data_IF_478982073490
#
_entry.id   IF_478982073490
#
_cell.length_a   1.000
_cell.length_b   1.000
_cell.length_c   1.000
_cell.angle_alpha   90.00
_cell.angle_beta   90.00
_cell.angle_gamma   90.00
#
_symmetry.space_group_name_H-M   'P 1'
#
loop_
_entity.id
_entity.type
_entity.pdbx_description
1 polymer ?
#
# COMPACT_ATOMS: atom_id res chain seq x y z
N UNK A 1 -28.76 -5.46 -36.27
CA UNK A 1 -28.28 -5.36 -34.82
C UNK A 1 -28.25 -6.82 -34.11
N UNK A 2 -27.53 -6.92 -32.99
CA UNK A 2 -27.46 -7.49 -32.15
C UNK A 2 -28.64 -7.76 -31.18
N UNK A 3 -29.21 -8.96 -30.98
CA UNK A 3 -29.99 -9.39 -29.83
C UNK A 3 -29.69 -10.52 -28.85
N UNK A 4 -29.46 -10.48 -27.95
CA UNK A 4 -28.71 -10.90 -27.07
C UNK A 4 -29.53 -11.59 -26.01
N UNK A 5 -29.80 -12.77 -25.17
CA UNK A 5 -30.54 -13.67 -24.41
C UNK A 5 -30.89 -12.39 -23.58
N UNK A 6 -29.55 -12.04 -23.02
CA UNK A 6 -29.72 -11.06 -21.78
C UNK A 6 -29.68 -9.86 -22.07
N UNK A 7 -29.90 -8.70 -21.22
CA UNK A 7 -29.74 -6.99 -21.16
C UNK A 7 -30.54 -6.53 -22.70
N UNK A 8 -29.74 -5.80 -23.43
CA UNK A 8 -30.16 -4.81 -24.10
C UNK A 8 -29.66 -5.46 -25.74
N UNK A 9 -30.42 -4.97 -26.94
CA UNK A 9 -30.51 -5.55 -28.23
C UNK A 9 -30.05 -4.57 -28.66
N UNK A 10 -28.15 -4.61 -29.44
CA UNK A 10 -27.70 -3.41 -29.82
C UNK A 10 -28.36 -3.03 -31.41
N UNK A 11 -28.37 -2.12 -30.91
CA UNK A 11 -29.14 -1.38 -32.37
C UNK A 11 -28.40 -0.31 -33.41
N UNK A 12 -28.16 0.51 -32.46
CA UNK A 12 -26.82 1.74 -32.71
C UNK A 12 -25.60 1.24 -32.19
N UNK A 13 -24.54 1.10 -33.40
CA UNK A 13 -23.07 0.48 -33.61
C UNK A 13 -23.12 -0.82 -33.21
N UNK A 14 -23.84 -1.63 -33.69
CA UNK A 14 -24.01 -3.10 -33.37
C UNK A 14 -21.87 -3.70 -32.97
N UNK A 15 -20.92 -3.27 -33.73
CA UNK A 15 -20.33 -4.12 -33.86
C UNK A 15 -19.68 -3.79 -32.63
N UNK A 16 -19.36 -2.55 -32.14
CA UNK A 16 -19.03 -1.81 -30.89
C UNK A 16 -18.80 -3.22 -29.85
N UNK A 17 -19.61 -4.21 -29.25
CA UNK A 17 -19.67 -5.39 -28.95
C UNK A 17 -18.68 -6.28 -29.06
N UNK A 18 -18.67 -6.57 -30.78
CA UNK A 18 -17.95 -7.77 -31.05
C UNK A 18 -16.11 -7.22 -31.22
N UNK A 19 -16.39 -6.04 -31.43
CA UNK A 19 -14.81 -5.72 -31.01
C UNK A 19 -14.12 -5.64 -29.82
N UNK A 20 -14.86 -5.17 -29.32
CA UNK A 20 -14.60 -5.59 -27.55
C UNK A 20 -14.46 -6.81 -27.27
N UNK A 21 -15.10 -7.56 -27.44
CA UNK A 21 -14.84 -9.22 -27.65
C UNK A 21 -13.55 -9.76 -27.75
N UNK A 22 -13.39 -9.14 -28.69
CA UNK A 22 -11.99 -9.26 -29.76
C UNK A 22 -11.16 -9.10 -28.81
N UNK A 23 -10.60 -7.85 -28.61
CA UNK A 23 -9.66 -7.32 -27.40
C UNK A 23 -10.04 -8.61 -26.01
N UNK A 24 -11.04 -8.55 -25.50
CA UNK A 24 -11.19 -9.01 -24.72
C UNK A 24 -10.32 -10.65 -24.69
N UNK A 25 -10.77 -11.27 -25.21
CA UNK A 25 -10.60 -12.43 -25.61
C UNK A 25 -8.93 -12.81 -26.14
N UNK A 26 -8.01 -11.59 -26.72
CA UNK A 26 -6.78 -11.99 -26.76
C UNK A 26 -6.24 -11.22 -25.15
N UNK A 27 -6.23 -12.65 -24.74
CA UNK A 27 -5.42 -12.50 -22.97
C UNK A 27 -5.30 -10.47 -22.61
N UNK A 28 -6.64 -10.58 -22.52
CA UNK A 28 -7.10 -8.33 -22.26
C UNK A 28 -5.98 -8.04 -20.92
N UNK A 29 -5.65 -7.20 -21.12
CA UNK A 29 -4.40 -6.42 -19.63
C UNK A 29 -4.57 -4.78 -20.19
N UNK A 30 -4.65 -3.86 -18.84
CA UNK A 30 -4.12 -2.76 -19.12
C UNK A 30 -2.99 -2.66 -18.06
N UNK A 31 -2.72 -1.16 -17.90
CA UNK A 31 -1.72 -1.08 -16.96
C UNK A 31 -2.25 -1.26 -15.43
N UNK A 32 -2.64 -1.79 -14.89
CA UNK A 32 -3.37 -2.20 -14.01
C UNK A 32 -3.03 -3.12 -12.96
N UNK A 33 -2.53 -3.22 -11.68
CA UNK A 33 -1.94 -3.92 -10.97
C UNK A 33 -3.21 -4.54 -9.49
N UNK A 34 -3.73 -5.39 -9.17
CA UNK A 34 -4.75 -6.02 -8.32
C UNK A 34 -3.50 -6.33 -7.52
N UNK A 35 -4.38 -5.96 -6.14
CA UNK A 35 -3.97 -6.25 -4.65
C UNK A 35 -4.78 -6.97 -4.33
N UNK A 36 -5.15 -8.13 -3.38
CA UNK A 36 -5.68 -9.03 -2.81
C UNK A 36 -5.87 -9.85 -1.48
N UNK A 37 -6.21 -9.94 -0.71
CA UNK A 37 -5.60 -10.29 0.44
C UNK A 37 -7.15 -10.99 1.51
N UNK A 38 -6.71 -11.65 2.54
CA UNK A 38 -7.46 -11.80 3.41
C UNK A 38 -6.38 -11.90 4.99
N UNK A 39 -6.93 -11.91 5.96
CA UNK A 39 -5.90 -11.43 7.45
C UNK A 39 -6.82 -11.62 8.74
N UNK A 40 -6.27 -12.12 9.65
CA UNK A 40 -6.97 -11.92 10.99
C UNK A 40 -6.42 -11.14 11.37
N UNK A 41 -6.03 -10.54 11.55
CA UNK A 41 -4.98 -9.36 12.71
C UNK A 41 -4.38 -8.80 11.97
N UNK A 42 -4.83 -7.67 10.47
CA UNK A 42 -4.13 -6.66 10.11
C UNK A 42 -3.16 -6.88 9.29
N UNK A 43 -2.47 -7.75 9.67
CA UNK A 43 -0.84 -7.81 9.58
C UNK A 43 -0.46 -7.74 8.02
N UNK A 44 -1.15 -8.57 7.01
CA UNK A 44 -1.07 -8.88 5.67
C UNK A 44 -2.09 -7.30 5.31
N UNK A 45 -2.76 -6.63 5.81
CA UNK A 45 -3.18 -5.58 5.29
C UNK A 45 -2.11 -4.74 5.56
N UNK A 46 -1.56 -4.53 6.47
CA UNK A 46 -0.69 -3.65 6.02
C UNK A 46 0.44 -3.51 5.31
N UNK A 47 1.40 -5.10 5.00
CA UNK A 47 1.93 -5.51 3.65
C UNK A 47 1.38 -4.99 2.73
N UNK A 48 -0.03 -5.44 2.20
CA UNK A 48 -0.71 -5.00 1.20
C UNK A 48 -0.58 -3.58 0.83
N UNK A 49 -0.53 -2.97 2.02
CA UNK A 49 -0.90 -0.97 1.85
C UNK A 49 0.44 -0.38 1.91
N UNK A 50 1.60 -1.19 2.25
CA UNK A 50 3.31 -1.00 1.93
C UNK A 50 3.43 -1.37 0.55
N UNK A 51 2.97 -2.44 0.23
CA UNK A 51 3.58 -2.59 -1.22
C UNK A 51 2.43 -1.74 -2.47
N UNK A 52 1.41 -1.40 -2.26
CA UNK A 52 0.71 -0.48 -3.10
C UNK A 52 1.49 0.92 -3.38
N UNK A 53 1.77 1.25 -2.05
CA UNK A 53 3.04 2.20 -2.07
C UNK A 53 4.20 2.35 -3.13
N UNK A 54 4.54 1.38 -2.68
CA UNK A 54 6.12 1.40 -3.53
C UNK A 54 5.54 1.33 -4.68
N UNK A 55 4.67 0.44 -5.56
CA UNK A 55 4.22 0.90 -6.91
C UNK A 55 4.01 2.12 -7.66
N UNK A 56 3.12 2.80 -6.42
CA UNK A 56 2.91 4.23 -6.77
C UNK A 56 3.97 5.25 -7.04
N UNK A 57 4.97 4.95 -6.08
CA UNK A 57 6.17 5.92 -6.11
C UNK A 57 7.32 5.91 -7.35
N UNK A 58 7.12 4.39 -8.29
CA UNK A 58 8.00 3.80 -9.04
C UNK A 58 6.92 4.34 -10.22
N UNK A 59 6.01 3.73 -10.56
CA UNK A 59 5.27 3.77 -11.74
C UNK A 59 3.88 4.23 -11.68
N UNK A 60 4.15 6.19 -11.36
CA UNK A 60 2.43 6.51 -10.94
C UNK A 60 1.24 6.54 -11.85
N UNK A 61 1.29 5.70 -12.95
CA UNK A 61 0.82 5.59 -14.49
C UNK A 61 0.00 4.07 -13.94
N UNK A 62 0.24 3.24 -13.09
CA UNK A 62 -0.41 2.21 -13.19
C UNK A 62 -1.53 2.32 -12.24
N UNK A 63 -2.42 1.79 -12.24
CA UNK A 63 -3.76 1.76 -11.46
C UNK A 63 -3.82 0.49 -10.57
N UNK A 64 -3.71 1.11 -9.54
CA UNK A 64 -3.67 -0.20 -8.26
C UNK A 64 -4.64 -0.48 -7.44
N UNK A 65 -5.39 -1.28 -7.24
CA UNK A 65 -6.65 -1.75 -6.56
C UNK A 65 -6.64 -2.70 -5.69
N UNK A 66 -7.05 -2.35 -4.22
CA UNK A 66 -6.38 -2.92 -3.37
C UNK A 66 -7.97 -3.79 -2.68
N UNK A 67 -8.21 -4.86 -2.75
CA UNK A 67 -9.29 -5.93 -2.01
C UNK A 67 -9.02 -6.30 -0.36
N UNK A 68 -9.86 -6.40 0.58
CA UNK A 68 -9.61 -7.32 0.99
C UNK A 68 -10.63 -8.61 0.80
N UNK A 69 -10.25 -9.78 0.62
CA UNK A 69 -11.53 -10.73 0.07
C UNK A 69 -12.88 -11.13 1.12
N UNK A 70 -12.54 -11.26 2.11
CA UNK A 70 -13.65 -11.02 3.28
C UNK A 70 -14.92 -10.16 3.23
N UNK A 71 -13.96 -8.43 2.68
CA UNK A 71 -15.33 -7.40 2.79
C UNK A 71 -15.41 -6.88 1.60
N UNK A 72 -15.38 -7.27 0.42
CA UNK A 72 -15.28 -6.74 -1.20
C UNK A 72 -16.03 -7.88 -1.86
N UNK A 73 -16.86 -7.44 -3.00
CA UNK A 73 -17.66 -8.24 -4.00
C UNK A 73 -16.48 -8.99 -4.65
N UNK A 74 -16.80 -10.34 -4.82
CA UNK A 74 -15.63 -11.50 -5.46
C UNK A 74 -15.61 -10.96 -7.06
N UNK A 75 -16.94 -11.09 -7.22
CA UNK A 75 -17.18 -10.91 -8.74
C UNK A 75 -16.34 -9.27 -9.32
N UNK A 76 -16.28 -8.38 -8.57
CA UNK A 76 -15.64 -6.95 -8.70
C UNK A 76 -14.28 -7.42 -8.51
N UNK A 77 -13.29 -8.62 -7.55
CA UNK A 77 -12.11 -8.29 -7.67
C UNK A 77 -11.68 -9.20 -8.78
N UNK A 78 -12.18 -10.31 -9.27
CA UNK A 78 -12.05 -10.96 -10.76
C UNK A 78 -12.36 -10.19 -11.51
N UNK A 79 -13.19 -9.49 -11.78
CA UNK A 79 -12.89 -8.29 -12.87
C UNK A 79 -11.99 -7.13 -13.01
N UNK A 80 -11.63 -6.88 -12.06
CA UNK A 80 -10.02 -6.32 -12.02
C UNK A 80 -8.81 -7.15 -12.12
N UNK A 81 -9.09 -8.46 -11.30
CA UNK A 81 -7.95 -9.77 -12.37
C UNK A 81 -8.00 -9.47 -14.11
N UNK A 82 -8.82 -9.74 -14.48
CA UNK A 82 -9.45 -9.86 -15.96
C UNK A 82 -8.76 -8.52 -16.63
N UNK A 83 -8.48 -7.45 -15.77
CA UNK A 83 -8.10 -5.93 -16.25
C UNK A 83 -6.52 -5.77 -15.81
N UNK A 84 -5.90 -6.65 -14.99
CA UNK A 84 -4.61 -6.22 -14.70
C UNK A 84 -3.60 -6.90 -15.30
N UNK A 85 -2.57 -6.64 -15.62
CA UNK A 85 -1.31 -6.95 -16.15
C UNK A 85 -0.68 -8.14 -14.52
N UNK A 86 -0.80 -8.10 -13.88
CA UNK A 86 -0.41 -8.78 -12.50
C UNK A 86 -1.42 -8.52 -11.60
N UNK A 87 -0.80 -9.27 -10.31
CA UNK A 87 -1.50 -9.59 -9.09
C UNK A 87 -0.83 -9.96 -8.08
N UNK A 88 -1.45 -9.20 -6.91
CA UNK A 88 -0.84 -9.58 -5.47
C UNK A 88 -1.82 -10.04 -4.45
N UNK A 89 -1.23 -12.10 -4.38
CA UNK A 89 -2.02 -12.21 -3.19
C UNK A 89 -1.75 -12.35 -2.16
N UNK A 90 -2.03 -11.79 -1.43
CA UNK A 90 -1.74 -11.67 0.09
C UNK A 90 -2.96 -12.78 1.21
N UNK A 91 -1.88 -13.51 2.19
CA UNK A 91 -2.55 -14.74 2.91
C UNK A 91 -1.65 -14.98 4.52
N UNK A 92 -2.31 -14.75 5.29
CA UNK A 92 -1.47 -15.47 6.50
C UNK A 92 -1.58 -16.62 6.80
N UNK A 93 -0.49 -17.20 7.48
CA UNK A 93 -0.59 -18.81 8.03
C UNK A 93 -1.37 -18.95 8.75
N UNK A 94 -2.58 -19.69 8.50
CA UNK A 94 -4.20 -20.30 9.14
C UNK A 94 -3.54 -22.13 10.02
N UNK A 95 -3.26 -22.56 10.74
CA UNK A 95 -3.06 -23.62 10.84
C UNK A 95 -2.36 -24.75 9.77
N UNK A 96 -1.21 -24.27 9.54
CA UNK A 96 -0.34 -24.83 8.41
C UNK A 96 -0.83 -24.30 6.96
N UNK A 97 -2.31 -23.91 7.09
CA UNK A 97 -2.41 -23.52 5.37
C UNK A 97 -2.79 -22.05 4.93
N UNK A 98 -3.06 -21.67 3.95
CA UNK A 98 -3.69 -20.52 3.55
C UNK A 98 -5.05 -20.42 4.23
N UNK A 99 -5.43 -19.20 4.05
CA UNK A 99 -7.19 -18.87 4.52
C UNK A 99 -7.76 -19.17 3.61
N UNK A 100 -8.53 -19.58 3.99
CA UNK A 100 -10.28 -20.42 3.15
C UNK A 100 -10.98 -19.68 2.06
N UNK A 101 -10.64 -18.23 2.27
CA UNK A 101 -11.49 -17.55 1.42
C UNK A 101 -10.05 -16.98 -0.32
N UNK A 102 -9.09 -16.97 0.06
CA UNK A 102 -7.69 -17.10 -0.55
C UNK A 102 -7.90 -18.54 -1.70
N UNK A 103 -7.69 -19.51 -0.62
CA UNK A 103 -7.55 -20.87 -1.40
C UNK A 103 -8.90 -20.78 -2.21
N UNK A 104 -10.25 -20.76 -1.59
CA UNK A 104 -11.24 -20.97 -3.06
C UNK A 104 -11.08 -19.85 -4.01
N UNK A 105 -10.59 -18.25 -4.06
CA UNK A 105 -10.60 -17.52 -5.12
C UNK A 105 -9.95 -18.17 -6.05
N UNK A 106 -8.47 -18.72 -5.38
CA UNK A 106 -7.59 -19.27 -6.46
C UNK A 106 -8.01 -20.24 -7.09
N UNK A 107 -8.45 -21.30 -6.50
CA UNK A 107 -9.84 -22.44 -7.30
C UNK A 107 -10.48 -21.89 -8.53
N UNK A 108 -11.22 -20.61 -8.11
CA UNK A 108 -11.56 -20.46 -9.00
C UNK A 108 -10.97 -19.64 -9.97
N UNK A 109 -10.12 -19.03 -9.94
CA UNK A 109 -9.02 -18.43 -10.92
C UNK A 109 -8.40 -19.32 -11.33
N UNK A 110 -8.07 -20.40 -11.19
CA UNK A 110 -7.77 -21.82 -11.69
C UNK A 110 -8.74 -22.08 -13.02
N UNK A 111 -9.94 -22.27 -12.70
CA UNK A 111 -11.20 -22.48 -13.44
C UNK A 111 -11.04 -21.91 -14.58
N UNK A 112 -10.68 -20.29 -14.37
CA UNK A 112 -11.02 -19.26 -15.19
C UNK A 112 -10.29 -18.83 -16.27
N UNK A 113 -8.95 -19.19 -16.01
CA UNK A 113 -7.64 -19.77 -16.85
C UNK A 113 -6.89 -18.45 -17.37
N UNK A 114 -7.03 -16.99 -16.55
CA UNK A 114 -6.56 -15.99 -16.63
C UNK A 114 -5.09 -15.92 -17.35
N UNK A 115 -4.05 -15.64 -18.21
CA UNK A 115 -3.26 -16.02 -19.44
C UNK A 115 -2.69 -14.74 -19.70
N UNK A 116 -1.35 -14.77 -19.98
CA UNK A 116 -0.69 -13.11 -19.97
C UNK A 116 -0.45 -12.63 -18.69
N UNK A 117 -0.69 -13.45 -17.47
CA UNK A 117 -0.67 -12.18 -16.18
C UNK A 117 0.42 -12.53 -15.00
N UNK A 118 1.13 -11.68 -14.76
CA UNK A 118 2.17 -12.16 -13.37
C UNK A 118 1.40 -12.22 -12.20
N UNK A 119 2.39 -12.73 -11.28
CA UNK A 119 1.63 -13.26 -10.11
C UNK A 119 2.74 -12.82 -8.67
N UNK A 120 2.54 -12.04 -7.59
CA UNK A 120 3.47 -12.19 -6.25
C UNK A 120 2.39 -12.40 -5.24
N UNK A 121 3.09 -13.74 -4.19
CA UNK A 121 1.99 -14.24 -3.04
C UNK A 121 3.44 -13.50 -1.84
N UNK A 122 2.15 -12.92 -0.87
CA UNK A 122 2.88 -12.50 0.20
C UNK A 122 1.77 -12.74 1.48
N UNK A 123 2.45 -12.79 2.54
CA UNK A 123 1.52 -12.70 3.72
C UNK A 123 2.29 -12.64 5.41
N UNK A 124 2.09 -12.38 6.29
CA UNK A 124 2.24 -12.90 7.85
C UNK A 124 2.14 -13.90 8.02
N UNK A 125 3.22 -14.49 8.83
CA UNK A 125 3.22 -15.73 9.82
C UNK A 125 3.33 -15.54 11.34
N UNK A 126 3.42 -16.63 12.31
CA UNK A 126 3.81 -16.55 13.69
C UNK A 126 4.98 -17.21 14.06
N UNK A 127 4.94 -18.28 13.24
CA UNK A 127 6.25 -19.73 13.61
C UNK A 127 6.81 -19.93 12.39
N UNK A 128 6.80 -20.51 11.84
CA UNK A 128 6.60 -21.88 10.77
C UNK A 128 6.09 -21.21 9.67
N UNK A 129 4.89 -20.70 9.41
CA UNK A 129 4.82 -20.24 8.35
C UNK A 129 4.19 -21.26 7.07
N UNK A 130 4.81 -21.05 5.54
CA UNK A 130 4.52 -22.38 4.47
C UNK A 130 3.21 -21.95 4.20
N UNK A 131 2.08 -21.08 4.42
CA UNK A 131 0.59 -20.60 3.66
C UNK A 131 1.60 -19.58 2.09
N UNK A 132 2.29 -18.87 2.60
CA UNK A 132 2.84 -18.43 1.04
C UNK A 132 3.30 -18.49 0.20
N UNK A 133 4.63 -19.46 0.42
CA UNK A 133 4.68 -21.14 -0.90
C UNK A 133 3.59 -21.47 -1.18
N UNK A 134 2.63 -22.01 -0.59
CA UNK A 134 1.75 -22.95 -0.91
C UNK A 134 0.80 -22.22 -1.94
N UNK A 135 0.39 -21.10 -1.64
CA UNK A 135 -0.01 -19.98 -2.26
C UNK A 135 0.37 -19.33 -3.19
N UNK A 136 1.76 -19.26 -3.43
CA UNK A 136 2.93 -19.26 -5.00
C UNK A 136 2.95 -20.08 -5.68
N UNK A 137 3.08 -21.77 -5.49
CA UNK A 137 2.87 -22.68 -6.15
C UNK A 137 1.02 -22.59 -7.16
N UNK A 138 0.49 -22.72 -6.35
CA UNK A 138 -1.37 -22.92 -6.73
C UNK A 138 -1.50 -21.59 -7.28
N UNK A 139 -0.44 -20.36 -7.16
CA UNK A 139 -0.72 -19.65 -8.56
C UNK A 139 0.11 -19.78 -9.84
N UNK A 140 1.34 -20.08 -9.65
CA UNK A 140 1.56 -21.15 -10.50
C UNK A 140 1.40 -22.30 -11.05
N UNK A 141 0.43 -22.98 -11.22
CA UNK A 141 -0.50 -23.87 -11.14
C UNK A 141 -2.05 -23.16 -11.66
N UNK A 142 -2.18 -22.33 -11.60
CA UNK A 142 -3.86 -21.86 -12.31
C UNK A 142 -2.98 -20.67 -13.50
N UNK A 143 -1.64 -20.72 -13.69
CA UNK A 143 -1.06 -20.12 -15.21
C UNK A 143 -0.47 -18.87 -15.04
N UNK A 144 0.04 -18.22 -13.62
CA UNK A 144 0.31 -17.35 -13.53
C UNK A 144 1.98 -17.50 -13.60
N UNK A 145 2.50 -16.28 -14.11
CA UNK A 145 3.98 -16.19 -13.92
C UNK A 145 4.53 -15.56 -12.99
N UNK A 146 5.02 -16.42 -12.06
CA UNK A 146 6.08 -16.13 -10.48
C UNK A 146 7.24 -14.90 -10.26
N UNK A 147 6.78 -13.99 -9.82
CA UNK A 147 7.64 -13.17 -9.31
C UNK A 147 8.26 -13.62 -8.06
N UNK A 148 8.98 -13.36 -7.06
CA UNK A 148 9.53 -13.56 -5.62
C UNK A 148 8.52 -13.46 -5.10
N UNK A 149 8.11 -14.23 -3.94
CA UNK A 149 7.46 -13.43 -2.65
C UNK A 149 8.08 -12.91 -1.58
N UNK A 150 6.92 -12.71 -0.91
CA UNK A 150 7.07 -11.90 0.28
C UNK A 150 6.69 -12.20 1.55
N UNK A 151 7.48 -12.47 2.76
CA UNK A 151 7.38 -12.82 3.97
C UNK A 151 7.56 -12.01 5.42
N UNK A 152 6.69 -11.84 6.02
CA UNK A 152 6.44 -10.99 7.31
C UNK A 152 6.54 -11.97 8.48
N UNK A 153 7.20 -11.83 9.83
CA UNK A 153 6.90 -12.38 10.90
C UNK A 153 6.33 -11.41 11.85
N UNK A 154 4.88 -11.83 12.45
CA UNK A 154 3.61 -11.13 12.99
C UNK A 154 3.33 -9.78 12.66
N UNK A 155 3.27 -8.86 13.13
CA UNK A 155 3.03 -7.52 12.67
C UNK A 155 4.04 -6.53 12.15
N UNK A 156 4.12 -5.63 10.90
CA UNK A 156 5.30 -5.64 10.83
C UNK A 156 5.42 -4.48 11.43
N UNK A 157 6.72 -3.73 11.90
CA UNK A 157 7.33 -2.74 12.37
C UNK A 157 8.11 -1.86 10.93
N UNK A 158 8.30 -0.81 11.18
CA UNK A 158 8.64 -0.03 10.09
C UNK A 158 9.77 -0.53 9.25
N UNK A 159 10.74 -1.10 9.95
CA UNK A 159 11.72 -1.55 9.11
C UNK A 159 10.81 -2.93 8.28
N UNK A 160 10.41 -3.94 8.54
CA UNK A 160 9.39 -4.64 7.82
C UNK A 160 8.72 -3.60 6.83
N UNK A 161 7.96 -3.04 7.25
CA UNK A 161 7.18 -1.90 6.18
C UNK A 161 8.24 -1.62 4.67
N UNK A 162 9.42 -0.83 5.22
CA UNK A 162 9.86 -0.63 4.11
C UNK A 162 10.23 -1.65 3.24
N UNK A 163 10.66 -2.67 3.83
CA UNK A 163 10.77 -3.88 3.12
C UNK A 163 9.39 -3.88 2.16
N UNK A 164 8.57 -4.44 2.59
CA UNK A 164 7.30 -4.61 1.50
C UNK A 164 6.76 -3.53 0.95
N UNK A 165 7.65 -2.13 0.86
CA UNK A 165 7.48 -1.06 0.49
C UNK A 165 8.31 -0.97 -1.03
N UNK A 166 9.59 -1.93 -0.57
CA UNK A 166 10.39 -1.93 -1.74
C UNK A 166 10.41 -3.11 -2.70
N UNK A 167 9.46 -3.90 -1.67
CA UNK A 167 9.23 -4.97 -3.01
C UNK A 167 7.86 -4.76 -4.22
N UNK A 168 6.70 -4.03 -3.81
CA UNK A 168 6.35 -2.79 -4.60
C UNK A 168 7.12 -2.42 -5.68
N UNK A 169 7.76 -1.53 -5.51
CA UNK A 169 9.42 -0.90 -6.11
C UNK A 169 9.63 -1.63 -7.18
N UNK A 170 9.73 -3.00 -6.63
CA UNK A 170 11.10 -3.90 -7.42
C UNK A 170 9.60 -4.58 -8.51
N UNK A 171 8.61 -4.54 -7.89
CA UNK A 171 7.29 -5.30 -8.47
C UNK A 171 6.97 -4.39 -9.87
N UNK A 172 7.26 -3.15 -9.66
CA UNK A 172 6.49 -1.89 -10.72
C UNK A 172 7.38 -2.16 -11.80
N UNK A 173 8.77 -2.06 -11.10
CA UNK A 173 9.94 -2.01 -12.42
C UNK A 173 10.02 -3.37 -13.21
N UNK A 174 9.81 -4.01 -12.37
CA UNK A 174 9.79 -5.84 -13.18
C UNK A 174 8.66 -5.96 -13.79
N UNK A 175 7.25 -5.55 -13.74
CA UNK A 175 6.04 -5.49 -14.78
C UNK A 175 5.80 -4.26 -14.99
N UNK A 176 6.75 -3.64 -15.73
CA UNK A 176 6.41 -2.04 -16.53
C UNK A 176 6.19 -2.27 -18.03
N UNK A 177 5.01 -2.08 -18.86
CA UNK A 177 4.96 -2.07 -19.83
C UNK A 177 5.40 -0.92 -20.66
N UNK A 178 5.66 -0.11 -20.13
CA UNK A 178 6.42 1.11 -20.72
C UNK A 178 8.11 1.37 -20.01
N UNK A 179 8.68 2.11 -21.23
CA UNK A 179 10.28 2.73 -19.88
C UNK A 179 9.99 3.67 -18.71
N UNK A 180 10.17 3.23 -17.73
CA UNK A 180 10.02 3.57 -16.67
C UNK A 180 10.96 5.10 -16.96
N UNK A 181 10.64 5.93 -16.11
CA UNK A 181 12.02 7.47 -16.17
C UNK A 181 12.99 6.68 -15.63
N UNK A 182 13.76 6.68 -15.65
CA UNK A 182 15.24 6.18 -15.06
C UNK A 182 14.69 7.23 -13.89
N UNK A 183 15.13 6.18 -12.43
CA UNK A 183 15.41 6.80 -10.93
C UNK A 183 16.38 7.59 -11.24
N UNK A 184 16.22 8.94 -10.66
CA UNK A 184 16.95 9.99 -10.17
C UNK A 184 17.92 9.12 -8.83
N UNK A 185 18.38 8.26 -9.26
CA UNK A 185 19.32 7.92 -7.68
C UNK A 185 19.22 9.08 -6.90
N UNK A 186 18.20 9.05 -5.77
CA UNK A 186 18.34 9.74 -5.01
C UNK A 186 19.58 10.29 -4.32
N UNK A 187 20.14 11.37 -4.89
CA UNK A 187 21.61 11.29 -4.16
C UNK A 187 21.49 11.65 -2.27
N UNK A 188 22.15 10.13 -1.67
CA UNK A 188 22.81 10.53 -0.78
C UNK A 188 22.81 12.35 -0.34
N UNK A 189 22.03 12.83 0.82
CA UNK A 189 22.37 14.30 0.70
C UNK A 189 23.78 14.34 0.74
N UNK A 190 24.44 14.24 -0.18
CA UNK A 190 26.15 15.05 -0.07
C UNK A 190 26.00 16.04 1.30
N UNK A 191 26.76 16.30 2.44
CA UNK A 191 27.25 17.31 2.93
C UNK A 191 26.95 18.14 2.55
N UNK A 192 26.11 19.07 1.89
CA UNK A 192 26.23 20.42 1.81
C UNK A 192 26.87 21.35 2.78
N UNK A 193 27.72 21.15 3.12
CA UNK A 193 28.25 22.76 4.36
C UNK A 193 27.74 23.64 3.07
N UNK A 194 26.60 24.38 3.59
CA UNK A 194 26.28 25.25 3.73
C UNK A 194 26.55 26.31 5.32
N UNK A 195 27.38 27.56 4.92
CA UNK A 195 28.16 27.89 5.74
C UNK A 195 27.26 28.62 7.11
N UNK A 196 27.67 28.57 7.80
CA UNK A 196 27.83 29.18 8.94
C UNK A 196 26.65 30.79 8.89
N UNK A 197 25.55 30.46 9.57
CA UNK A 197 25.17 31.95 10.28
C UNK A 197 24.78 31.91 11.24
N UNK A 198 25.23 32.26 12.66
CA UNK A 198 24.94 32.28 14.01
C UNK A 198 23.94 33.16 13.93
N UNK A 199 22.74 32.33 13.95
CA UNK A 199 21.60 33.52 14.77
C UNK A 199 21.10 32.96 16.39
N UNK A 200 21.71 33.84 16.79
CA UNK A 200 21.51 33.56 18.41
C UNK A 200 20.33 32.84 19.02
N UNK A 201 20.53 32.08 19.97
CA UNK A 201 19.99 31.96 20.94
C UNK A 201 18.60 32.47 21.55
N UNK A 202 17.48 32.51 20.78
CA UNK A 202 16.41 33.17 20.47
C UNK A 202 15.24 32.18 21.74
N UNK A 203 14.84 33.12 23.09
CA UNK A 203 14.01 32.44 24.32
C UNK A 203 12.89 31.80 23.48
N UNK A 204 12.74 30.72 23.01
CA UNK A 204 11.58 29.97 22.59
C UNK A 204 10.23 29.67 22.93
N UNK A 205 10.54 30.05 24.22
CA UNK A 205 9.22 29.80 25.42
C UNK A 205 9.00 28.61 25.45
N UNK A 206 8.31 28.20 27.00
CA UNK A 206 8.04 26.88 27.13
C UNK A 206 8.00 26.11 26.74
N UNK A 207 8.83 24.67 27.06
CA UNK A 207 8.28 23.73 26.19
C UNK A 207 6.54 23.00 27.25
N UNK A 208 5.38 22.78 25.75
CA UNK A 208 4.47 22.40 26.62
C UNK A 208 4.12 20.73 26.64
N UNK A 209 3.02 20.16 27.68
CA UNK A 209 2.80 18.69 27.40
C UNK A 209 1.45 18.78 27.26
N UNK A 210 1.00 17.67 26.71
CA UNK A 210 -0.24 17.25 26.73
C UNK A 210 -0.35 16.31 28.07
N UNK A 211 -1.53 17.01 28.44
CA UNK A 211 -2.35 16.17 29.93
C UNK A 211 -2.83 14.74 29.99
N UNK A 212 -2.79 14.62 28.63
CA UNK A 212 -3.91 13.19 28.02
C UNK A 212 -2.70 11.72 28.21
N UNK A 213 -1.70 12.37 26.87
CA UNK A 213 -0.52 11.64 26.67
C UNK A 213 0.48 12.06 27.10
N UNK A 214 0.89 12.72 27.91
CA UNK A 214 2.24 13.28 28.23
C UNK A 214 3.16 13.17 27.04
N UNK A 215 2.89 13.97 25.72
CA UNK A 215 3.58 13.91 24.95
C UNK A 215 4.00 15.35 24.79
N UNK A 216 5.48 15.90 24.39
CA UNK A 216 6.05 17.22 24.94
C UNK A 216 6.75 17.58 23.63
N UNK A 217 5.36 19.25 23.42
CA UNK A 217 6.04 19.74 22.50
C UNK A 217 7.26 20.58 22.72
N UNK A 218 8.30 20.70 22.04
CA UNK A 218 9.82 21.48 21.66
C UNK A 218 9.91 22.64 20.69
N UNK A 219 9.51 23.84 21.13
CA UNK A 219 9.69 24.60 20.26
C UNK A 219 10.62 24.47 19.03
N UNK A 220 12.09 23.90 19.68
CA UNK A 220 13.27 23.91 18.95
C UNK A 220 12.66 23.02 17.90
N UNK A 221 12.43 21.55 18.03
CA UNK A 221 11.97 20.83 17.13
C UNK A 221 11.00 21.41 16.37
N UNK A 222 9.56 21.96 17.22
CA UNK A 222 8.56 21.77 16.32
C UNK A 222 7.55 20.50 15.77
N UNK A 223 6.87 20.91 14.84
CA UNK A 223 5.66 19.57 14.35
C UNK A 223 6.10 19.90 12.93
N UNK A 224 6.61 19.06 11.99
CA UNK A 224 6.64 19.42 10.74
C UNK A 224 5.49 18.46 10.05
N UNK A 225 5.47 17.58 10.60
CA UNK A 225 4.36 16.70 9.63
C UNK A 225 2.77 17.72 9.98
N UNK A 226 2.48 18.58 10.74
CA UNK A 226 1.56 19.31 11.18
C UNK A 226 1.28 20.99 10.62
N UNK A 227 2.92 20.90 9.91
CA UNK A 227 3.04 22.48 9.33
C UNK A 227 3.72 23.32 10.27
N UNK A 228 3.87 23.01 11.79
CA UNK A 228 4.64 23.54 12.60
C UNK A 228 6.40 23.70 12.61
N UNK A 229 6.81 24.21 11.85
CA UNK A 229 8.32 24.58 11.59
C UNK A 229 9.08 24.31 12.83
N UNK A 230 10.53 23.60 12.80
CA UNK A 230 11.61 24.24 13.62
C UNK A 230 11.41 25.28 14.80
N UNK A 231 11.77 25.50 15.83
CA UNK A 231 12.06 26.95 16.19
C UNK A 231 10.58 27.99 16.21
N UNK A 232 9.30 27.62 16.33
CA UNK A 232 7.86 28.05 16.29
C UNK A 232 7.37 27.70 17.52
N UNK A 233 7.50 28.66 18.80
CA UNK A 233 6.86 28.92 20.01
C UNK A 233 5.49 28.53 19.90
N UNK A 234 4.94 28.21 21.22
CA UNK A 234 3.78 27.54 21.23
C UNK A 234 2.85 28.51 20.63
N UNK A 235 2.98 29.84 21.57
CA UNK A 235 1.82 30.86 20.59
C UNK A 235 1.67 31.12 19.12
N UNK A 236 3.07 30.93 18.34
CA UNK A 236 2.38 30.73 16.70
C UNK A 236 1.45 29.09 16.25
N UNK A 237 1.77 28.02 17.18
CA UNK A 237 1.04 26.70 16.78
C UNK A 237 -0.28 27.18 15.88
N UNK A 238 -0.83 26.58 15.51
CA UNK A 238 -2.04 27.06 14.52
C UNK A 238 -3.21 26.04 15.65
N UNK A 239 -4.27 26.52 15.66
CA UNK A 239 -5.90 25.99 16.83
C UNK A 239 -6.08 25.22 16.34
N UNK A 240 -5.60 24.43 14.97
CA UNK A 240 -6.07 23.58 14.62
C UNK A 240 -5.18 22.08 15.05
N UNK A 241 -4.03 22.66 15.08
CA UNK A 241 -3.02 21.57 16.43
C UNK A 241 -3.50 20.07 16.69
N UNK A 242 -3.18 19.38 16.49
CA UNK A 242 -3.45 18.18 17.31
C UNK A 242 -2.36 17.40 17.75
N UNK A 243 -2.52 16.94 18.80
CA UNK A 243 -1.06 15.98 19.22
C UNK A 243 -1.58 15.12 18.51
N UNK A 244 -0.09 14.85 18.13
CA UNK A 244 0.70 13.52 17.44
C UNK A 244 0.14 11.88 17.98
N UNK A 245 0.41 11.97 19.20
CA UNK A 245 0.03 10.58 19.77
C UNK A 245 -1.74 10.43 20.41
N UNK A 246 -2.39 11.54 20.89
CA UNK A 246 -3.63 11.65 20.95
C UNK A 246 -4.58 11.95 20.42
N UNK A 247 -4.15 13.14 19.37
CA UNK A 247 -5.08 13.55 17.93
C UNK A 247 -6.22 14.34 18.89
N UNK A 248 -5.65 14.79 19.75
CA UNK A 248 -5.99 15.98 20.98
C UNK A 248 -6.36 17.34 20.47
N UNK A 249 -6.71 18.26 20.33
CA UNK A 249 -6.91 19.86 20.40
C UNK A 249 -5.40 20.28 21.30
N UNK A 250 -5.37 21.91 20.70
CA UNK A 250 -4.41 22.28 21.36
C UNK A 250 -4.43 22.65 22.70
N UNK A 251 -5.91 22.52 22.94
CA UNK A 251 -6.54 22.78 24.83
C UNK A 251 -6.23 22.15 25.99
N UNK A 252 -5.62 21.22 25.56
CA UNK A 252 -5.13 19.83 26.34
C UNK A 252 -3.99 20.22 26.86
N UNK A 253 -2.90 20.85 26.25
CA UNK A 253 -1.34 21.56 26.50
C UNK A 253 -1.77 22.17 27.53
N UNK A 254 -0.46 21.67 28.72
CA UNK A 254 -0.16 22.26 30.08
C UNK A 254 1.27 22.74 29.69
N UNK A 255 1.76 23.99 30.48
CA UNK A 255 2.88 24.46 30.14
C UNK A 255 4.12 23.30 31.03
N UNK A 256 4.94 22.85 30.51
CA UNK A 256 6.19 22.16 31.58
C UNK A 256 6.82 23.12 32.74
N UNK A 257 6.67 23.63 33.70
CA UNK A 257 7.08 24.08 34.14
C UNK A 257 8.59 23.97 34.71
N UNK A 258 9.14 24.55 34.63
CA UNK A 258 10.72 24.59 35.32
C UNK A 258 10.56 24.51 36.55
N UNK A 259 10.03 23.34 37.19
CA UNK A 259 10.54 23.78 38.82
C UNK A 259 11.21 23.40 39.71
N UNK A 260 12.16 24.72 39.95
CA UNK A 260 13.73 24.64 40.54
C UNK A 260 13.26 23.52 41.90
N UNK A 261 14.25 22.72 42.15
CA UNK A 261 14.76 22.11 42.97
C UNK A 261 16.57 21.79 42.94
#
# INVERSE_FOLDING_TARGET
>A
MIATSHGVVWRDNPTQIVEQYLKWAADYQEDRITIFYDTMSNNTRMMADAIAQGINEVDPNVAVKIFNVARSDKNDILTNVFRSKGVLVGTSTMNNVMMPKIAGLVEEMTGLRFRNKRASAFGSHGWSGGAVDRLSTRLQDAGFEMSMSLKAKWRPDLDALEICRQHGRDIARQWALAPLPEATAKATPEQEACACAAAAAADLGPRMQCSVCQWIYDPATGEPMQDVQPGTPWSDVPDNFLCPECSLGKDVFEELGSEVK
#
